data_IF_571507259240
#
_entry.id   IF_571507259240
#
_cell.length_a   1.000
_cell.length_b   1.000
_cell.length_c   1.000
_cell.angle_alpha   90.00
_cell.angle_beta   90.00
_cell.angle_gamma   90.00
#
_symmetry.space_group_name_H-M   'P 1'
#
loop_
_entity.id
_entity.type
_entity.pdbx_description
1 polymer ?
#
# COMPACT_ATOMS: atom_id res chain seq x y z
N UNK A 1 9.73 -14.82 12.45
CA UNK A 1 9.30 -14.12 11.02
C UNK A 1 10.40 -13.51 10.60
N UNK A 2 10.91 -13.86 10.05
CA UNK A 2 12.10 -12.40 9.29
C UNK A 2 11.34 -11.61 8.59
N UNK A 3 11.95 -10.71 9.07
CA UNK A 3 11.30 -9.06 8.77
C UNK A 3 11.90 -8.91 7.42
N UNK A 4 11.10 -8.88 6.51
CA UNK A 4 11.98 -8.78 5.13
C UNK A 4 11.54 -7.28 4.54
N UNK A 5 12.97 -6.86 4.67
CA UNK A 5 12.96 -5.31 4.03
C UNK A 5 13.15 -5.30 2.76
N UNK A 6 12.27 -4.38 2.43
CA UNK A 6 11.67 -3.60 1.04
C UNK A 6 12.31 -2.31 0.71
N UNK A 7 12.71 -2.02 -0.32
CA UNK A 7 13.08 -0.48 -0.83
C UNK A 7 11.95 -0.29 -1.17
N UNK A 8 11.16 1.08 -1.00
CA UNK A 8 10.06 1.69 -2.22
C UNK A 8 10.64 2.07 -3.37
N UNK A 9 10.28 1.95 -4.24
CA UNK A 9 10.71 2.26 -5.84
C UNK A 9 9.91 3.24 -6.21
N UNK A 10 8.65 2.73 -6.13
CA UNK A 10 7.78 3.94 -6.93
C UNK A 10 6.32 3.85 -5.71
N UNK A 11 5.86 5.24 -5.68
CA UNK A 11 4.38 5.20 -5.34
C UNK A 11 3.88 5.97 -6.24
N UNK A 12 2.63 5.24 -6.63
CA UNK A 12 1.33 5.55 -8.12
C UNK A 12 0.49 5.97 -7.28
N UNK A 13 0.25 7.03 -6.97
CA UNK A 13 -1.37 7.92 -6.51
C UNK A 13 -2.41 7.99 -7.49
N UNK A 14 -2.98 7.01 -7.50
CA UNK A 14 -4.27 7.11 -8.29
C UNK A 14 -4.65 8.59 -8.79
N UNK A 15 -4.26 9.27 -9.73
CA UNK A 15 -4.55 10.52 -10.27
C UNK A 15 -6.06 10.34 -11.12
N UNK A 16 -7.33 10.50 -9.77
CA UNK A 16 -8.50 10.52 -10.45
C UNK A 16 -8.64 12.02 -11.01
N UNK A 17 -8.32 11.87 -12.61
CA UNK A 17 -8.68 13.06 -13.05
C UNK A 17 -9.37 13.95 -13.06
N UNK A 18 -9.97 14.69 -13.69
CA UNK A 18 -11.43 16.09 -13.18
C UNK A 18 -12.26 15.57 -13.11
N UNK A 19 -13.20 14.56 -12.83
CA UNK A 19 -14.16 13.86 -12.23
C UNK A 19 -13.88 13.91 -10.42
N UNK A 20 -12.72 14.20 -10.02
CA UNK A 20 -12.62 14.02 -8.56
C UNK A 20 -13.13 12.91 -7.88
N UNK A 21 -12.44 12.81 -6.47
CA UNK A 21 -12.81 11.86 -5.16
C UNK A 21 -14.59 12.37 -5.21
N UNK A 22 -15.14 11.40 -5.07
CA UNK A 22 -16.32 11.76 -4.25
C UNK A 22 -16.27 12.30 -2.74
N UNK A 23 -16.64 13.37 -2.30
CA UNK A 23 -16.32 13.89 -0.94
C UNK A 23 -16.25 12.75 0.18
N UNK A 24 -15.11 12.50 0.63
CA UNK A 24 -15.13 10.99 1.91
C UNK A 24 -14.65 9.59 1.38
N UNK A 25 -14.07 9.74 0.39
CA UNK A 25 -13.34 8.25 0.11
C UNK A 25 -11.78 8.89 0.39
N UNK A 26 -10.93 7.99 1.39
CA UNK A 26 -9.95 8.58 1.87
C UNK A 26 -8.46 8.02 0.56
N UNK A 27 -7.47 8.70 0.47
CA UNK A 27 -6.76 8.28 -0.54
C UNK A 27 -6.29 7.02 -0.50
N UNK A 28 -6.06 6.26 -1.80
CA UNK A 28 -5.25 4.75 -1.37
C UNK A 28 -3.93 5.05 -2.80
N UNK A 29 -2.66 4.97 -2.35
CA UNK A 29 -1.72 4.87 -3.39
C UNK A 29 -1.11 3.40 -3.24
N UNK A 30 -0.68 3.19 -4.83
CA UNK A 30 -0.04 2.07 -4.62
C UNK A 30 1.51 2.10 -4.57
N UNK A 31 1.76 1.16 -3.62
CA UNK A 31 3.20 1.52 -3.43
C UNK A 31 4.10 -0.03 -4.54
N UNK A 32 4.86 0.54 -4.86
CA UNK A 32 6.15 -0.56 -5.74
C UNK A 32 7.43 -1.00 -4.48
N UNK A 33 7.43 -2.02 -4.08
CA UNK A 33 9.01 -2.10 -3.11
C UNK A 33 9.30 -3.25 -4.43
N UNK A 34 10.64 -3.00 -3.77
CA UNK A 34 11.67 -3.91 -4.48
C UNK A 34 12.08 -4.26 -3.50
N UNK A 35 12.69 -5.89 -3.20
CA UNK A 35 13.48 -7.10 -2.36
C UNK A 35 15.17 -6.93 -2.79
N UNK A 36 16.06 -7.23 -1.89
CA UNK A 36 17.54 -7.29 -2.27
C UNK A 36 17.47 -8.31 -2.98
N UNK A 37 16.58 -9.63 -3.35
CA UNK A 37 16.45 -10.47 -4.54
C UNK A 37 16.14 -10.17 -6.06
N UNK A 38 16.11 -8.73 -6.41
CA UNK A 38 15.20 -8.32 -7.06
C UNK A 38 13.79 -8.09 -7.36
N UNK A 39 13.08 -9.06 -6.21
CA UNK A 39 11.89 -9.45 -6.28
C UNK A 39 10.60 -7.91 -6.04
N UNK A 40 10.32 -7.30 -7.13
CA UNK A 40 8.95 -6.45 -6.98
C UNK A 40 7.57 -6.86 -6.71
N UNK A 41 7.32 -6.15 -5.31
CA UNK A 41 5.86 -6.24 -4.76
C UNK A 41 5.05 -4.93 -4.60
N UNK A 42 3.40 -5.55 -4.70
CA UNK A 42 3.22 -3.98 -5.07
C UNK A 42 2.09 -4.19 -3.44
N UNK A 43 1.75 -3.25 -3.27
CA UNK A 43 1.02 -3.33 -1.40
C UNK A 43 0.33 -1.83 -1.79
N UNK A 44 -0.89 -1.56 -1.32
CA UNK A 44 -1.82 -1.08 -1.71
C UNK A 44 -2.37 -0.66 -0.21
N UNK A 45 -2.11 1.16 0.04
CA UNK A 45 -2.08 1.35 1.63
C UNK A 45 -2.58 3.24 0.74
N UNK A 46 -3.38 3.48 2.06
CA UNK A 46 -3.83 4.71 2.49
C UNK A 46 -2.93 5.74 2.48
N UNK A 47 -3.22 6.83 1.85
CA UNK A 47 -2.07 7.79 1.36
C UNK A 47 -1.65 8.52 2.86
N UNK A 48 -2.83 8.91 3.78
CA UNK A 48 -2.45 9.76 4.80
C UNK A 48 -1.79 8.13 6.03
N UNK A 49 -1.79 7.08 5.75
CA UNK A 49 -1.07 6.64 6.37
C UNK A 49 0.49 6.43 5.87
N UNK A 50 0.91 6.77 4.63
CA UNK A 50 2.23 6.79 4.06
C UNK A 50 2.80 8.22 4.71
N UNK A 51 1.83 9.36 4.63
CA UNK A 51 2.95 10.18 5.76
C UNK A 51 2.74 10.39 6.99
N UNK A 52 1.33 9.81 7.82
CA UNK A 52 2.19 9.39 9.23
C UNK A 52 2.86 8.67 9.23
N UNK A 53 3.21 7.23 8.23
CA UNK A 53 4.34 6.30 9.24
C UNK A 53 5.63 7.09 8.23
N UNK A 54 5.34 7.96 7.67
CA UNK A 54 7.00 8.56 6.46
C UNK A 54 7.50 7.87 5.37
N UNK A 55 6.83 7.09 5.23
CA UNK A 55 6.82 6.33 4.01
C UNK A 55 7.16 7.02 2.17
N UNK A 56 8.00 7.08 2.00
CA UNK A 56 8.16 7.75 0.91
C UNK A 56 9.09 7.08 -0.24
N UNK A 57 9.29 7.47 -1.31
CA UNK A 57 10.27 6.79 -2.67
C UNK A 57 11.57 6.60 -2.29
N UNK A 58 12.25 5.96 -2.14
CA UNK A 58 13.70 5.42 -1.94
C UNK A 58 13.78 4.95 -0.21
N UNK A 59 12.94 5.40 0.52
CA UNK A 59 12.40 4.43 1.36
C UNK A 59 12.52 3.06 1.69
N UNK A 60 13.14 2.52 2.95
CA UNK A 60 12.96 1.11 3.10
C UNK A 60 11.14 0.88 3.80
N UNK A 61 10.99 -0.15 3.86
CA UNK A 61 9.47 -0.42 4.24
C UNK A 61 9.24 -2.11 4.51
N UNK A 62 8.55 -2.49 5.57
CA UNK A 62 8.56 -3.84 5.87
C UNK A 62 7.05 -4.28 5.98
N UNK A 63 6.87 -5.16 4.86
CA UNK A 63 5.53 -5.19 4.93
C UNK A 63 4.79 -6.61 5.89
N UNK A 64 3.68 -5.96 6.53
CA UNK A 64 3.21 -6.55 7.98
C UNK A 64 2.69 -8.01 7.55
N UNK A 65 1.98 -8.83 8.52
CA UNK A 65 0.85 -9.62 8.41
C UNK A 65 -0.32 -9.18 8.34
N UNK A 66 -0.38 -7.82 8.37
CA UNK A 66 -1.53 -7.24 8.13
C UNK A 66 -1.83 -6.74 6.92
N UNK A 67 -0.76 -6.76 5.72
CA UNK A 67 -0.71 -6.63 4.62
C UNK A 67 -0.17 -5.03 4.56
N UNK A 68 -0.01 -4.07 5.39
CA UNK A 68 0.64 -3.04 5.63
C UNK A 68 1.92 -2.89 5.86
N UNK A 69 2.12 -1.84 5.40
CA UNK A 69 3.87 -0.99 5.05
C UNK A 69 4.52 -0.27 6.34
N UNK A 70 5.40 -0.72 7.11
CA UNK A 70 6.38 -0.23 8.50
C UNK A 70 7.41 0.36 7.68
N UNK A 71 8.05 1.36 8.49
CA UNK A 71 9.39 1.91 8.49
C UNK A 71 10.47 0.80 9.37
N UNK A 72 11.42 0.33 8.52
CA UNK A 72 12.35 -0.47 9.74
C UNK A 72 13.08 0.36 10.19
N UNK A 73 12.95 -0.32 11.01
CA UNK A 73 13.45 0.41 12.84
C UNK A 73 12.47 1.09 13.63
N UNK A 74 11.01 1.24 12.85
CA UNK A 74 9.93 1.31 13.66
C UNK A 74 9.53 0.43 14.82
N UNK A 75 10.86 -0.07 15.62
CA UNK A 75 10.55 -0.94 16.87
C UNK A 75 8.74 -0.28 17.54
N UNK A 76 8.26 -0.20 16.47
CA UNK A 76 6.33 -0.24 17.24
C UNK A 76 6.37 -1.80 17.81
N UNK A 77 6.13 -1.43 19.58
CA UNK A 77 5.66 -2.45 20.41
C UNK A 77 4.29 -2.67 20.01
N UNK A 78 4.58 -4.09 20.13
CA UNK A 78 2.93 -4.42 19.85
C UNK A 78 1.90 -3.91 20.66
N UNK A 79 1.82 -2.95 20.92
CA UNK A 79 0.79 -2.37 22.00
C UNK A 79 0.43 -0.98 20.90
N UNK A 80 1.46 -0.39 20.55
CA UNK A 80 0.79 0.74 19.01
C UNK A 80 0.30 0.30 17.81
N UNK A 81 0.65 -0.91 16.89
CA UNK A 81 -0.04 -1.56 16.43
C UNK A 81 -1.50 -1.77 15.92
N UNK A 82 -2.01 -1.75 17.01
CA UNK A 82 -3.43 -2.02 17.29
C UNK A 82 -4.52 -1.18 17.34
N UNK A 83 -3.77 0.49 17.08
CA UNK A 83 -4.96 1.20 17.37
C UNK A 83 -4.95 1.75 15.72
N UNK A 84 -4.71 1.38 14.85
CA UNK A 84 -4.84 2.04 13.05
C UNK A 84 -5.86 0.48 13.08
N UNK A 85 -7.13 0.81 12.76
CA UNK A 85 -8.24 -0.32 12.55
C UNK A 85 -8.25 -0.58 10.92
N UNK A 86 -7.36 -1.20 10.49
CA UNK A 86 -7.25 -1.84 9.09
C UNK A 86 -8.49 -2.66 8.30
N UNK A 87 -8.97 -1.20 7.97
CA UNK A 87 -10.24 -2.36 7.41
C UNK A 87 -10.30 -3.27 6.06
N UNK A 88 -10.22 -4.29 6.54
CA UNK A 88 -9.49 -5.63 5.37
C UNK A 88 -10.48 -5.37 4.30
N UNK A 89 -11.85 -5.45 4.57
CA UNK A 89 -13.38 -5.53 3.88
C UNK A 89 -12.82 -4.77 3.06
N UNK A 90 -12.39 -3.26 3.29
CA UNK A 90 -12.00 -1.92 2.55
C UNK A 90 -10.77 -2.28 1.32
N UNK A 91 -9.76 -2.71 1.85
CA UNK A 91 -8.46 -3.45 1.35
C UNK A 91 -8.83 -4.32 0.18
N UNK A 92 -9.69 -5.49 0.53
CA UNK A 92 -10.26 -6.71 -0.34
C UNK A 92 -10.91 -5.80 -1.76
N UNK A 93 -12.06 -5.09 -0.94
CA UNK A 93 -12.92 -4.29 -2.27
C UNK A 93 -11.91 -3.17 -3.08
N UNK A 94 -11.14 -2.73 -2.62
CA UNK A 94 -9.89 -2.12 -3.36
C UNK A 94 -9.20 -3.08 -4.54
N UNK A 95 -8.81 -4.51 -3.48
CA UNK A 95 -7.91 -5.12 -4.73
C UNK A 95 -8.61 -6.00 -5.70
N UNK A 96 -10.01 -6.32 -5.55
CA UNK A 96 -11.20 -6.55 -6.41
C UNK A 96 -11.38 -6.07 -7.50
N UNK A 97 -11.33 -4.93 -7.07
CA UNK A 97 -11.63 -3.46 -8.60
C UNK A 97 -10.76 -3.73 -9.23
N UNK A 98 -9.30 -3.48 -8.57
CA UNK A 98 -8.27 -3.58 -9.43
C UNK A 98 -7.94 -4.81 -10.43
N UNK A 99 -8.44 -6.27 -9.71
CA UNK A 99 -8.45 -7.00 -10.63
C UNK A 99 -9.16 -6.92 -11.66
N UNK A 100 -10.33 -6.83 -11.39
CA UNK A 100 -11.55 -6.32 -12.30
C UNK A 100 -11.39 -5.49 -13.59
N UNK A 101 -10.75 -4.54 -13.27
CA UNK A 101 -10.26 -3.26 -13.76
C UNK A 101 -8.84 -3.79 -15.00
N UNK A 102 -8.37 -4.90 -14.29
CA UNK A 102 -6.93 -5.58 -14.90
C UNK A 102 -7.93 -6.69 -15.88
N UNK A 103 -8.45 -7.12 -15.18
CA UNK A 103 -9.12 -8.29 -16.39
C UNK A 103 -10.03 -7.73 -17.39
N UNK A 104 -11.20 -7.00 -17.10
CA UNK A 104 -11.43 -5.98 -18.08
C UNK A 104 -10.41 -5.40 -19.24
N UNK A 105 -9.25 -5.30 -19.35
CA UNK A 105 -8.37 -4.59 -19.43
C UNK A 105 -7.68 -5.77 -20.78
N UNK A 106 -7.65 -6.94 -19.72
CA UNK A 106 -7.33 -8.00 -21.05
C UNK A 106 -7.77 -8.51 -22.06
N UNK A 107 -9.62 -8.46 -21.72
CA UNK A 107 -10.08 -9.00 -22.43
C UNK A 107 -10.46 -8.15 -24.00
N UNK A 108 -9.54 -7.51 -23.99
CA UNK A 108 -9.65 -6.43 -25.01
C UNK A 108 -8.60 -6.58 -26.27
N UNK A 109 -7.43 -7.68 -26.15
CA UNK A 109 -6.88 -8.01 -26.87
C UNK A 109 -7.14 -8.70 -27.86
#
# INVERSE_FOLDING_TARGET
>A
MEEQIYKIIRIDEDDFGCEGRQEGQEPMVRVVLEADTGETMIVMMEDALMYTRKLDVGGLAIVGADGLLYAPGAVMSMEEVLEVPVDFEKQAAWMENYWDAVDELEDME
#
